data_IF_872458905895
#
_entry.id   IF_872458905895
#
_cell.length_a   1.000
_cell.length_b   1.000
_cell.length_c   1.000
_cell.angle_alpha   90.00
_cell.angle_beta   90.00
_cell.angle_gamma   90.00
#
_symmetry.space_group_name_H-M   'P 1'
#
loop_
_entity.id
_entity.type
_entity.pdbx_description
1 polymer ?
#
# COMPACT_ATOMS: atom_id res chain seq x y z
N UNK A 1 -5.01 5.78 -11.43
CA UNK A 1 -5.12 6.91 -10.22
C UNK A 1 -3.99 7.02 -9.14
N UNK A 2 -3.78 5.97 -7.97
CA UNK A 2 -3.15 6.36 -7.06
C UNK A 2 -1.53 6.87 -7.22
N UNK A 3 -1.00 6.20 -8.75
CA UNK A 3 0.49 6.09 -9.20
C UNK A 3 0.24 6.78 -10.91
N UNK A 4 -0.51 7.79 -10.77
CA UNK A 4 -0.83 8.80 -11.94
C UNK A 4 0.43 9.85 -11.59
N UNK A 5 1.78 10.15 -12.65
CA UNK A 5 2.66 11.29 -12.71
C UNK A 5 2.42 12.66 -12.67
N UNK A 6 0.95 13.11 -12.96
CA UNK A 6 0.71 13.98 -13.18
C UNK A 6 -0.77 14.76 -11.96
N UNK A 7 -0.60 13.54 -10.58
CA UNK A 7 -0.82 14.03 -9.44
C UNK A 7 0.37 13.96 -8.50
N UNK A 8 1.31 12.66 -8.55
CA UNK A 8 2.43 12.31 -7.75
C UNK A 8 3.84 12.06 -8.05
N UNK A 9 3.47 13.16 -9.00
CA UNK A 9 5.04 13.52 -9.66
C UNK A 9 5.68 12.28 -10.08
N UNK A 10 6.97 12.52 -10.74
CA UNK A 10 7.68 11.42 -11.71
C UNK A 10 7.66 9.72 -10.86
N UNK A 11 7.93 10.04 -9.45
CA UNK A 11 8.15 9.07 -8.70
C UNK A 11 7.10 8.69 -8.20
N UNK A 12 5.78 8.65 -8.53
CA UNK A 12 4.04 8.27 -7.98
C UNK A 12 4.39 7.17 -8.79
N UNK A 13 5.29 5.97 -9.29
CA UNK A 13 5.16 4.19 -9.12
C UNK A 13 5.78 4.00 -8.02
N UNK A 14 6.84 4.77 -7.60
CA UNK A 14 7.88 4.42 -6.77
C UNK A 14 6.86 4.16 -4.82
N UNK A 15 7.84 2.80 -4.44
CA UNK A 15 7.36 2.85 -3.00
C UNK A 15 7.57 3.65 -2.16
N UNK A 16 7.54 5.06 -1.50
CA UNK A 16 8.28 6.03 -0.96
C UNK A 16 7.32 6.54 0.26
N UNK A 17 7.15 5.63 1.15
CA UNK A 17 6.42 6.13 2.74
C UNK A 17 6.81 7.27 2.87
N UNK A 18 8.22 7.65 3.17
CA UNK A 18 8.20 9.34 3.84
C UNK A 18 7.74 10.18 3.00
N UNK A 19 7.41 10.43 2.14
CA UNK A 19 6.69 11.32 0.92
C UNK A 19 5.57 11.93 2.36
N UNK A 20 4.59 11.40 2.68
CA UNK A 20 3.79 11.85 3.53
C UNK A 20 4.93 12.32 5.16
N UNK A 21 5.74 12.29 5.30
CA UNK A 21 6.84 13.01 6.44
C UNK A 21 7.11 13.80 6.34
N UNK A 22 7.46 13.84 4.56
CA UNK A 22 8.20 15.45 3.77
C UNK A 22 6.98 16.60 4.23
N UNK A 23 7.81 17.86 4.96
CA UNK A 23 6.95 18.95 3.78
C UNK A 23 6.54 19.03 2.46
N UNK A 24 5.29 19.21 2.00
CA UNK A 24 5.19 19.08 0.39
C UNK A 24 6.07 18.01 -0.31
N UNK A 25 5.55 16.85 0.42
CA UNK A 25 6.14 15.82 -0.42
C UNK A 25 4.71 14.92 -1.21
N UNK A 26 3.66 15.74 -0.86
CA UNK A 26 2.17 15.30 -1.62
C UNK A 26 1.55 16.52 -1.80
N UNK A 27 0.78 16.28 -2.90
CA UNK A 27 -0.35 18.05 -3.39
C UNK A 27 -0.88 18.47 -2.31
N UNK A 28 -1.72 19.79 -1.92
CA UNK A 28 -2.63 20.13 -1.07
C UNK A 28 -3.69 19.41 -1.25
N UNK A 29 -4.20 19.01 0.14
CA UNK A 29 -5.57 18.24 0.17
C UNK A 29 -6.81 18.91 -0.54
N UNK A 30 -6.48 19.95 -0.86
CA UNK A 30 -7.51 20.85 -2.08
C UNK A 30 -7.15 20.14 -3.58
N UNK A 31 -6.14 19.66 -3.71
CA UNK A 31 -5.82 19.14 -5.17
C UNK A 31 -6.22 17.84 -5.18
N UNK A 32 -6.89 16.87 -4.03
CA UNK A 32 -7.01 15.38 -4.14
C UNK A 32 -8.04 15.31 -3.67
N UNK A 33 -8.85 14.08 -4.44
CA UNK A 33 -10.00 13.40 -4.32
C UNK A 33 -10.37 13.51 -2.88
N UNK A 34 -11.97 13.57 -2.20
CA UNK A 34 -12.30 13.40 -0.95
C UNK A 34 -12.42 12.03 -0.41
N UNK A 35 -11.92 11.41 -0.91
CA UNK A 35 -11.25 10.24 -0.85
C UNK A 35 -10.44 9.72 0.85
N UNK A 36 -10.29 8.86 1.04
CA UNK A 36 -9.27 8.80 3.11
C UNK A 36 -8.05 9.55 2.64
N UNK A 37 -7.48 10.31 2.71
CA UNK A 37 -6.27 10.93 2.37
C UNK A 37 -5.76 10.85 1.50
N UNK A 38 -6.84 11.52 -0.04
CA UNK A 38 -6.37 12.13 -0.93
C UNK A 38 -5.91 11.27 -1.28
N UNK A 39 -6.74 10.12 -1.49
CA UNK A 39 -6.23 8.62 -2.20
C UNK A 39 -7.65 7.97 -2.47
N UNK A 40 -7.86 6.90 -3.91
CA UNK A 40 -8.69 6.39 -3.92
C UNK A 40 -8.98 4.85 -4.21
N UNK A 41 -8.09 4.58 -2.95
CA UNK A 41 -7.70 3.13 -2.33
C UNK A 41 -9.24 2.76 -1.66
N UNK A 42 -9.63 3.40 -1.39
CA UNK A 42 -10.98 2.93 -0.45
C UNK A 42 -12.17 3.54 -1.39
N UNK A 43 -12.51 3.94 -2.82
CA UNK A 43 -13.03 4.42 -3.47
C UNK A 43 -13.48 6.11 -3.11
N UNK A 44 -14.41 6.81 -3.43
CA UNK A 44 -14.66 8.03 -3.12
C UNK A 44 -16.08 7.96 -3.36
N UNK A 45 -16.79 9.26 -2.41
CA UNK A 45 -18.09 9.50 -2.79
C UNK A 45 -18.89 8.98 -2.26
N UNK A 46 -20.05 8.50 -2.33
CA UNK A 46 -21.34 8.27 -1.45
C UNK A 46 -20.83 5.90 -1.49
N UNK A 47 -20.14 5.98 -2.18
CA UNK A 47 -19.83 4.27 -2.90
C UNK A 47 -18.28 4.19 -1.98
N UNK A 48 -18.07 5.29 -1.40
CA UNK A 48 -16.79 4.79 -0.37
C UNK A 48 -16.58 3.32 0.39
N UNK A 49 -15.83 3.06 0.84
CA UNK A 49 -15.72 1.37 1.19
C UNK A 49 -15.85 1.89 2.92
N UNK A 50 -17.17 1.30 3.26
CA UNK A 50 -17.77 1.54 4.71
C UNK A 50 -16.58 1.35 5.85
N UNK A 51 -16.06 -0.29 5.23
CA UNK A 51 -15.08 -0.39 6.20
C UNK A 51 -13.50 -0.03 6.25
N UNK A 52 -13.52 1.21 5.85
CA UNK A 52 -12.12 2.01 5.33
C UNK A 52 -11.58 2.40 6.81
N UNK A 53 -12.20 2.59 7.92
CA UNK A 53 -11.54 2.95 9.18
C UNK A 53 -11.45 1.25 10.05
N UNK A 54 -11.70 0.46 9.71
CA UNK A 54 -11.04 -0.92 10.14
C UNK A 54 -10.19 -1.16 9.61
N UNK A 55 -10.54 -1.84 8.26
CA UNK A 55 -8.98 -1.73 7.71
C UNK A 55 -7.77 -0.62 7.34
N UNK A 56 -7.96 0.71 7.94
CA UNK A 56 -6.22 1.02 8.56
C UNK A 56 -6.71 0.54 9.67
N UNK A 57 -7.22 0.53 10.73
CA UNK A 57 -7.54 0.19 12.24
C UNK A 57 -6.81 -1.29 12.21
N UNK A 58 -7.00 -2.37 11.48
CA UNK A 58 -6.46 -3.56 11.82
C UNK A 58 -4.73 -3.62 10.59
N UNK A 59 -5.06 -3.08 9.76
CA UNK A 59 -3.29 -2.66 9.00
C UNK A 59 -1.80 -2.17 9.75
N UNK A 60 -2.44 -0.63 10.87
CA UNK A 60 -1.93 -0.61 11.79
C UNK A 60 -1.41 -1.20 12.58
N UNK A 61 -2.50 -2.10 13.07
CA UNK A 61 -1.92 -2.87 14.45
C UNK A 61 -1.03 -4.10 13.82
N UNK A 62 -1.89 -4.90 12.56
CA UNK A 62 -0.94 -6.03 12.04
C UNK A 62 0.36 -5.27 11.75
N UNK A 63 0.47 -4.42 11.05
CA UNK A 63 2.11 -4.11 10.77
C UNK A 63 2.53 -3.18 11.99
N UNK A 64 2.11 -2.69 12.92
CA UNK A 64 3.17 -2.29 14.14
C UNK A 64 3.23 -3.37 14.97
N UNK A 65 2.82 -4.97 14.82
CA UNK A 65 2.49 -5.77 15.39
C UNK A 65 4.22 -7.02 14.74
N UNK A 66 3.80 -7.36 13.60
CA UNK A 66 4.75 -7.43 12.53
C UNK A 66 6.37 -7.22 12.51
N UNK A 67 6.68 -5.65 12.47
CA UNK A 67 7.43 -5.41 12.54
C UNK A 67 8.43 -4.92 13.76
N UNK A 68 7.79 -5.42 14.79
CA UNK A 68 8.40 -5.52 16.18
C UNK A 68 8.58 -6.92 16.62
N UNK A 69 7.99 -8.22 16.26
CA UNK A 69 8.20 -9.35 16.16
C UNK A 69 9.09 -10.42 15.37
N UNK A 70 9.01 -9.48 14.33
CA UNK A 70 9.47 -10.67 12.63
C UNK A 70 10.75 -9.54 12.22
N UNK A 71 12.20 -10.29 11.81
CA UNK A 71 12.71 -9.73 10.79
C UNK A 71 12.53 -10.06 9.61
N UNK A 72 12.12 -9.25 7.97
CA UNK A 72 11.82 -10.25 7.30
C UNK A 72 13.20 -10.07 6.46
N UNK A 73 13.33 -11.44 5.39
CA UNK A 73 14.27 -11.39 4.78
C UNK A 73 13.83 -11.34 3.15
N UNK A 74 14.79 -10.99 2.15
CA UNK A 74 14.54 -11.44 0.77
C UNK A 74 14.40 -12.95 -0.07
N UNK A 75 13.76 -13.42 -0.52
CA UNK A 75 13.40 -14.42 -0.90
C UNK A 75 14.53 -14.65 -2.69
N UNK A 76 13.93 -15.75 -3.08
CA UNK A 76 14.38 -16.34 -4.18
C UNK A 76 13.21 -16.07 -5.29
N UNK A 77 12.15 -16.29 -4.84
CA UNK A 77 10.68 -16.07 -5.67
C UNK A 77 10.40 -14.73 -6.26
N UNK A 78 10.06 -14.95 -7.76
CA UNK A 78 9.59 -13.64 -8.56
C UNK A 78 8.20 -13.36 -8.46
N UNK A 79 8.04 -12.01 -7.71
CA UNK A 79 7.10 -11.41 -7.78
C UNK A 79 6.43 -10.27 -8.84
N UNK A 80 5.48 -10.77 -9.80
CA UNK A 80 5.24 -9.93 -10.66
C UNK A 80 3.70 -9.73 -10.55
N UNK A 81 3.41 -8.09 -11.14
CA UNK A 81 2.23 -7.32 -10.69
C UNK A 81 1.65 -7.96 -11.78
N UNK A 82 0.27 -8.72 -11.44
CA UNK A 82 -0.48 -8.76 -12.63
C UNK A 82 -2.07 -8.17 -12.53
N UNK A 83 -3.09 -7.61 -13.46
CA UNK A 83 -4.16 -7.01 -13.38
C UNK A 83 -5.20 -8.30 -13.27
N UNK A 84 -5.70 -8.32 -11.93
CA UNK A 84 -6.67 -9.21 -11.45
C UNK A 84 -7.60 -8.26 -10.61
N UNK A 85 -9.13 -9.50 -10.65
CA UNK A 85 -10.35 -8.95 -10.56
C UNK A 85 -9.83 -8.26 -8.62
N UNK A 86 -9.12 -9.04 -8.05
CA UNK A 86 -8.48 -9.06 -6.44
C UNK A 86 -7.35 -8.35 -6.51
N UNK A 87 -6.62 -7.33 -5.53
CA UNK A 87 -5.30 -7.03 -5.46
C UNK A 87 -4.65 -8.34 -5.14
N UNK A 88 -3.70 -9.37 -5.95
CA UNK A 88 -2.89 -10.25 -5.70
C UNK A 88 -1.62 -10.31 -6.38
N UNK A 89 -0.22 -10.71 -5.49
CA UNK A 89 0.63 -10.99 -6.26
C UNK A 89 0.60 -11.95 -6.76
N UNK A 90 1.24 -12.03 -7.88
CA UNK A 90 1.60 -13.35 -8.62
C UNK A 90 3.05 -13.56 -8.36
N UNK A 91 3.70 -15.16 -7.98
CA UNK A 91 4.74 -15.47 -7.34
C UNK A 91 4.81 -16.93 -8.32
N UNK A 92 6.06 -17.17 -8.57
CA UNK A 92 6.40 -18.18 -9.96
C UNK A 92 5.19 -18.35 -10.46
N UNK A 93 4.59 -17.63 -11.10
CA UNK A 93 3.25 -18.11 -11.83
C UNK A 93 2.26 -18.49 -11.21
N UNK A 94 2.09 -18.66 -9.83
CA UNK A 94 0.57 -18.62 -9.05
C UNK A 94 0.63 -17.63 -8.22
N UNK A 95 -1.34 -17.28 -8.74
CA UNK A 95 -1.49 -15.93 -7.55
C UNK A 95 -1.68 -16.55 -6.03
N UNK A 96 -2.03 -14.93 -5.37
CA UNK A 96 -2.72 -15.44 -4.65
C UNK A 96 -1.43 -15.89 -2.80
N UNK A 97 -0.62 -16.15 -3.38
CA UNK A 97 0.88 -16.28 -2.59
C UNK A 97 1.66 -15.19 -2.11
N UNK A 98 2.24 -15.28 -0.91
CA UNK A 98 2.78 -14.47 -0.54
C UNK A 98 4.49 -15.17 -0.23
N UNK A 99 5.65 -14.85 -0.69
CA UNK A 99 6.85 -15.20 -0.77
C UNK A 99 7.48 -14.83 0.97
N UNK A 100 7.50 -15.60 1.88
CA UNK A 100 7.98 -14.93 3.42
C UNK A 100 9.22 -15.86 3.63
N UNK A 101 10.14 -15.24 3.99
CA UNK A 101 11.07 -15.66 4.52
C UNK A 101 11.46 -14.61 6.18
N UNK A 102 10.97 -15.34 7.53
CA UNK A 102 11.29 -14.43 8.53
C UNK A 102 11.66 -15.25 9.85
N UNK A 103 12.38 -14.39 10.51
CA UNK A 103 12.90 -14.70 11.58
C UNK A 103 12.39 -13.55 12.30
N UNK A 104 12.32 -14.30 14.14
CA UNK A 104 12.09 -13.41 15.20
C UNK A 104 13.27 -12.28 15.08
N UNK A 105 12.61 -11.39 15.27
CA UNK A 105 13.32 -9.83 15.92
C UNK A 105 13.89 -10.28 17.23
N UNK A 106 15.37 -9.69 17.27
CA UNK A 106 15.91 -9.96 18.71
C UNK A 106 15.52 -8.61 19.46
#
# INVERSE_FOLDING_TARGET
MNTNPAVWGPDGAEFKPARWLTPGGVPSLSELPSGWSGITTFCDGPRNCIGYRLAIFEFKVILATLVRSLEFHETTAQVVRKISPTLQPVVDGRGGLLPLHVTLAQ
#
